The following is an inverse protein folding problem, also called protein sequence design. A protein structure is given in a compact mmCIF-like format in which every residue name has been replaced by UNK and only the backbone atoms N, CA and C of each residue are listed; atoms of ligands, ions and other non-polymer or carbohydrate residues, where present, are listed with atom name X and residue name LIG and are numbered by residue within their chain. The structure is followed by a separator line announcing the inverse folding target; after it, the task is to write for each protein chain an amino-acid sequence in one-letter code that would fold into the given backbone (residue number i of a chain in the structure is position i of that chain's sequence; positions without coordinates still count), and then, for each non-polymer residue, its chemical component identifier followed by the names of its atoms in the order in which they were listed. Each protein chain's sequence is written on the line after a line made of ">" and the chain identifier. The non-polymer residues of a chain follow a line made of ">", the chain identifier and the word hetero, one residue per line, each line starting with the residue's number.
data_IF_478931327216
#
_entry.id   IF_478931327216
#
_cell.length_a   1.000
_cell.length_b   1.000
_cell.length_c   1.000
_cell.angle_alpha   90.00
_cell.angle_beta   90.00
_cell.angle_gamma   90.00
#
_symmetry.space_group_name_H-M   'P 1'
#
loop_
_entity.id
_entity.type
_entity.pdbx_description
1 polymer ?
#
# COMPACT_ATOMS: atom_id res chain seq x y z
N UNK A 1 11.49 0.88 -0.85
CA UNK A 1 10.99 0.96 0.63
C UNK A 1 11.55 1.53 1.95
N UNK A 2 12.78 1.06 2.33
CA UNK A 2 13.78 1.21 3.30
C UNK A 2 14.37 3.12 3.04
N UNK A 3 13.93 3.22 1.83
CA UNK A 3 14.89 4.95 1.77
C UNK A 3 13.45 5.59 2.29
N UNK A 4 12.20 5.42 1.40
CA UNK A 4 10.80 6.52 1.90
C UNK A 4 11.05 6.44 3.71
N UNK A 5 10.69 5.09 3.96
CA UNK A 5 10.68 4.92 5.57
C UNK A 5 11.43 5.72 6.28
N UNK A 6 12.74 5.63 5.91
CA UNK A 6 13.72 6.38 6.86
C UNK A 6 13.98 8.20 6.43
N UNK A 7 13.48 8.19 5.34
CA UNK A 7 13.52 9.97 5.05
C UNK A 7 12.84 10.53 4.58
N UNK A 8 11.45 9.79 5.10
CA UNK A 8 10.33 11.16 4.51
C UNK A 8 10.39 12.15 3.01
N UNK A 9 11.07 11.74 2.17
CA UNK A 9 11.31 11.86 1.16
C UNK A 9 10.28 12.03 0.26
N UNK A 10 9.05 12.86 0.10
CA UNK A 10 8.22 13.18 -0.81
C UNK A 10 8.27 13.28 -2.41
N UNK A 11 9.06 13.36 -2.80
CA UNK A 11 9.62 13.76 -3.94
C UNK A 11 9.93 11.96 -4.46
N UNK A 12 10.72 11.18 -3.72
CA UNK A 12 11.15 10.05 -3.66
C UNK A 12 9.68 8.96 -3.83
N UNK A 13 8.72 9.28 -2.70
CA UNK A 13 7.76 8.93 -3.47
C UNK A 13 6.62 8.99 -4.66
N UNK A 14 6.93 10.24 -5.27
CA UNK A 14 6.52 10.29 -6.80
C UNK A 14 7.03 9.44 -7.69
N UNK A 15 8.44 10.11 -7.66
CA UNK A 15 9.25 9.31 -8.71
C UNK A 15 9.28 7.61 -8.84
N UNK A 16 8.99 7.40 -7.24
CA UNK A 16 8.91 5.79 -7.09
C UNK A 16 7.78 5.55 -7.61
N UNK A 17 6.85 5.89 -7.82
CA UNK A 17 4.96 5.63 -7.98
C UNK A 17 5.32 5.77 -9.87
N UNK A 18 5.81 7.21 -10.33
CA UNK A 18 5.99 6.87 -11.64
C UNK A 18 7.03 5.87 -12.64
N UNK A 19 8.02 5.44 -11.79
CA UNK A 19 8.84 4.53 -11.90
C UNK A 19 7.94 3.34 -12.08
N UNK A 20 7.20 2.49 -10.72
CA UNK A 20 6.16 1.43 -10.82
C UNK A 20 5.36 1.47 -12.08
N UNK A 21 4.63 2.17 -12.23
CA UNK A 21 3.54 2.81 -13.64
C UNK A 21 4.81 2.01 -14.96
N UNK A 22 5.92 2.86 -15.43
CA UNK A 22 6.63 2.19 -16.53
C UNK A 22 7.10 1.27 -16.54
N UNK A 23 7.70 0.25 -15.17
CA UNK A 23 8.52 -0.70 -15.17
C UNK A 23 7.96 -2.16 -14.63
N UNK A 24 7.38 -2.66 -15.91
CA UNK A 24 6.58 -3.94 -15.49
C UNK A 24 7.39 -4.79 -14.28
N UNK A 25 9.16 -4.92 -14.62
CA UNK A 25 9.51 -6.21 -13.36
C UNK A 25 9.40 -5.22 -12.19
N UNK A 26 9.77 -3.77 -11.85
CA UNK A 26 9.76 -3.32 -10.82
C UNK A 26 8.67 -3.30 -10.20
N UNK A 27 7.16 -2.88 -11.08
CA UNK A 27 5.67 -3.33 -10.72
C UNK A 27 5.55 -4.60 -10.24
N UNK A 28 6.39 -5.90 -10.48
CA UNK A 28 5.79 -7.43 -10.26
C UNK A 28 6.87 -7.64 -8.97
N UNK A 29 8.04 -7.08 -8.45
CA UNK A 29 8.89 -6.71 -7.68
C UNK A 29 8.32 -6.21 -6.66
N UNK A 30 7.49 -5.09 -6.49
CA UNK A 30 6.51 -4.02 -5.18
C UNK A 30 5.22 -5.30 -5.22
N UNK A 31 5.01 -5.92 -5.86
CA UNK A 31 3.34 -6.76 -5.74
C UNK A 31 3.86 -8.14 -4.67
N UNK A 32 5.04 -8.26 -5.05
CA UNK A 32 6.02 -9.90 -4.48
C UNK A 32 6.38 -9.17 -3.09
N UNK A 33 6.74 -8.25 -3.15
CA UNK A 33 7.58 -8.16 -1.94
C UNK A 33 6.43 -7.95 -0.44
N UNK A 34 5.61 -7.34 -0.56
CA UNK A 34 4.73 -7.46 0.50
C UNK A 34 4.09 -8.59 0.89
N UNK A 35 3.41 -9.06 0.34
CA UNK A 35 3.05 -10.62 0.85
C UNK A 35 4.01 -11.82 1.10
N UNK A 36 4.99 -11.36 0.51
CA UNK A 36 6.17 -12.39 1.02
C UNK A 36 6.75 -12.02 2.40
N UNK A 37 7.11 -10.69 2.30
CA UNK A 37 7.52 -10.19 3.81
C UNK A 37 6.77 -10.02 4.76
N UNK A 38 5.41 -9.98 4.62
CA UNK A 38 4.47 -10.28 5.45
C UNK A 38 3.88 -11.74 5.97
N UNK A 39 4.48 -12.63 5.20
CA UNK A 39 4.19 -13.93 4.73
C UNK A 39 2.89 -14.63 4.28
N UNK A 40 2.33 -13.77 4.24
CA UNK A 40 0.60 -14.24 2.99
C UNK A 40 1.03 -15.04 1.95
N UNK A 41 2.25 -15.21 1.50
CA UNK A 41 2.95 -15.90 0.28
C UNK A 41 4.25 -16.36 0.90
N UNK A 42 4.47 -17.48 0.35
CA UNK A 42 6.05 -18.35 0.01
C UNK A 42 6.94 -17.65 -0.72
N UNK A 43 7.86 -17.13 -0.34
CA UNK A 43 9.12 -16.63 -1.15
C UNK A 43 9.61 -17.31 -2.63
N UNK A 44 9.10 -16.75 -3.64
CA UNK A 44 9.56 -17.28 -4.60
C UNK A 44 10.98 -16.77 -5.88
N UNK A 45 11.93 -17.35 -6.60
CA UNK A 45 12.85 -16.60 -6.95
C UNK A 45 12.15 -15.95 -8.36
N UNK A 46 11.47 -16.10 -9.01
CA UNK A 46 10.45 -15.59 -10.02
C UNK A 46 10.11 -14.21 -9.64
N UNK A 47 9.61 -13.68 -8.60
CA UNK A 47 8.85 -12.73 -7.99
C UNK A 47 7.04 -13.23 -8.62
N UNK A 48 6.78 -14.39 -8.72
CA UNK A 48 5.52 -14.95 -9.22
C UNK A 48 4.60 -14.81 -7.53
N UNK A 49 3.33 -14.74 -7.83
CA UNK A 49 2.61 -14.60 -7.10
C UNK A 49 1.24 -16.15 -7.36
N UNK A 50 0.84 -16.33 -6.49
CA UNK A 50 -0.41 -17.60 -6.68
C UNK A 50 -1.62 -16.27 -7.29
N UNK A 51 -2.84 -17.40 -8.18
CA UNK A 51 -3.59 -16.33 -9.10
C UNK A 51 -4.95 -16.15 -8.02
N UNK A 52 -4.34 -16.62 -6.66
CA UNK A 52 -5.44 -15.90 -5.55
C UNK A 52 -4.38 -16.27 -4.30
N UNK A 53 -4.40 -14.69 -3.80
CA UNK A 53 -3.45 -14.18 -2.51
C UNK A 53 -5.05 -13.74 -1.45
N UNK A 54 -4.53 -14.07 -0.19
CA UNK A 54 -5.45 -13.60 0.75
C UNK A 54 -4.25 -12.64 1.57
N UNK A 55 -4.81 -11.24 1.78
CA UNK A 55 -3.77 -10.72 2.12
C UNK A 55 -4.15 -9.77 4.10
N UNK A 56 -4.26 -10.99 4.62
CA UNK A 56 -4.44 -10.71 5.89
C UNK A 56 -3.56 -10.47 6.87
N UNK A 57 -2.23 -11.00 6.66
CA UNK A 57 -1.32 -10.40 7.47
C UNK A 57 -0.84 -8.80 7.18
N UNK A 58 -0.41 -8.67 5.39
CA UNK A 58 -0.72 -7.62 5.16
C UNK A 58 -1.69 -6.16 5.45
N UNK A 59 -2.77 -6.36 5.53
CA UNK A 59 -3.82 -6.24 6.33
C UNK A 59 -3.65 -5.15 7.60
N UNK A 60 -3.01 -6.42 8.03
CA UNK A 60 -2.77 -5.70 9.53
C UNK A 60 -1.61 -4.97 10.34
N UNK A 61 -0.21 -5.71 9.13
CA UNK A 61 0.69 -4.58 9.26
C UNK A 61 0.48 -3.27 8.71
N UNK A 62 -0.62 -3.15 7.40
CA UNK A 62 -0.90 -1.54 7.09
C UNK A 62 -1.92 -0.59 7.85
N UNK A 63 -2.73 -1.69 8.52
CA UNK A 63 -3.38 -1.30 9.87
C UNK A 63 -2.51 -0.61 10.53
N UNK A 64 -1.43 -1.20 11.22
CA UNK A 64 -0.04 -0.50 12.27
C UNK A 64 0.44 1.04 11.44
N UNK A 65 0.51 0.43 10.37
CA UNK A 65 1.54 1.30 9.77
C UNK A 65 0.81 2.39 9.28
N UNK A 66 -0.71 3.16 9.31
CA UNK A 66 -1.15 4.00 8.97
C UNK A 66 -1.00 5.46 9.82
N UNK A 67 -0.65 4.81 11.22
CA UNK A 67 -0.62 5.59 12.65
C UNK A 67 0.90 6.64 12.65
N UNK A 68 1.94 5.66 11.49
CA UNK A 68 3.67 6.34 11.29
C UNK A 68 3.43 8.02 11.42
N UNK A 69 4.03 8.68 11.64
CA UNK A 69 4.34 9.93 11.63
C UNK A 69 5.09 9.95 9.98
N UNK A 70 5.70 9.49 9.59
CA UNK A 70 6.34 9.61 8.38
C UNK A 70 4.95 9.82 7.41
N UNK A 71 4.88 11.48 7.03
CA UNK A 71 4.12 11.62 5.78
C UNK A 71 4.05 10.94 4.32
N UNK A 72 5.02 10.96 3.84
CA UNK A 72 5.53 10.50 2.75
C UNK A 72 5.40 8.98 2.58
N UNK A 73 5.69 8.51 3.36
CA UNK A 73 5.57 6.84 3.66
C UNK A 73 4.04 6.35 4.32
N UNK A 74 3.17 7.46 4.52
CA UNK A 74 1.85 7.18 4.60
C UNK A 74 0.94 7.78 3.41
N UNK A 75 2.02 8.60 2.02
CA UNK A 75 0.93 8.83 1.18
C UNK A 75 1.68 7.90 0.12
N UNK A 76 2.96 7.09 0.26
CA UNK A 76 3.00 5.84 -0.46
C UNK A 76 2.06 4.57 -0.15
N UNK A 77 1.89 4.39 0.89
CA UNK A 77 0.97 3.26 1.11
C UNK A 77 -0.57 3.33 0.92
N UNK A 78 -0.77 4.76 0.65
CA UNK A 78 -2.22 5.17 0.21
C UNK A 78 -2.17 5.13 -1.37
N UNK A 79 -1.19 5.51 -2.32
CA UNK A 79 -1.40 6.16 -3.35
C UNK A 79 -0.31 4.92 -4.20
N UNK A 80 0.14 4.31 -3.80
CA UNK A 80 1.14 3.06 -4.35
C UNK A 80 0.13 1.98 -4.17
N UNK A 81 1.12 1.28 -2.80
CA UNK A 81 1.00 0.13 -2.08
C UNK A 81 -0.78 -0.56 -1.67
N UNK A 82 -1.43 -0.13 -1.72
CA UNK A 82 -2.92 -0.17 -1.31
C UNK A 82 -3.49 -1.00 -2.68
N UNK A 83 -3.43 0.41 -3.46
CA UNK A 83 -3.90 0.10 -5.25
C UNK A 83 -3.26 -1.02 -5.72
N UNK A 84 -2.28 -1.35 -5.12
CA UNK A 84 -1.19 -2.09 -5.89
C UNK A 84 -1.86 -3.57 -5.76
N UNK A 85 -2.21 -3.93 -3.87
CA UNK A 85 -2.72 -5.16 -3.78
C UNK A 85 -3.65 -5.18 -3.57
N UNK A 86 -4.92 -4.41 -3.71
CA UNK A 86 -6.42 -4.62 -4.80
C UNK A 86 -6.67 -5.56 -5.83
N UNK A 87 -5.74 -5.22 -6.64
CA UNK A 87 -5.66 -6.00 -8.00
C UNK A 87 -5.35 -7.93 -7.81
N UNK A 88 -5.00 -8.19 -6.41
CA UNK A 88 -4.42 -9.33 -6.56
C UNK A 88 -5.59 -9.70 -5.05
N UNK A 89 -5.98 -9.30 -4.13
CA UNK A 89 -6.92 -9.11 -3.44
C UNK A 89 -7.92 -7.86 -3.19
N UNK A 90 -8.97 -8.41 -3.53
CA UNK A 90 -9.73 -7.12 -3.90
C UNK A 90 -10.66 -7.26 -2.40
N UNK A 91 -10.44 -8.35 -1.49
CA UNK A 91 -10.68 -7.97 -0.59
C UNK A 91 -10.10 -7.11 1.06
N UNK A 92 -9.10 -7.45 0.65
CA UNK A 92 -7.37 -7.15 1.37
C UNK A 92 -7.65 -7.76 2.28
N UNK A 93 -7.09 -9.07 2.58
CA UNK A 93 -7.68 -9.90 3.45
C UNK A 93 -8.92 -10.07 4.43
N UNK A 94 -10.28 -10.00 3.21
CA UNK A 94 -11.79 -10.10 4.16
C UNK A 94 -11.36 -8.47 5.18
N UNK A 95 -9.80 -7.70 5.11
CA UNK A 95 -10.48 -6.25 5.77
C UNK A 95 -10.64 -5.16 5.31
N UNK A 96 -10.84 -5.11 3.72
CA UNK A 96 -11.08 -4.06 2.91
C UNK A 96 -12.03 -2.71 3.93
N UNK A 97 -13.25 -3.03 3.82
CA UNK A 97 -14.10 -2.00 5.39
C UNK A 97 -13.02 -1.48 6.78
N UNK A 98 -12.58 -2.56 7.16
CA UNK A 98 -11.60 -1.87 8.06
C UNK A 98 -10.56 -1.21 7.73
N UNK A 99 -9.58 -1.32 6.90
CA UNK A 99 -8.47 -0.23 6.50
C UNK A 99 -9.54 1.00 6.02
N UNK A 100 -10.45 1.03 4.89
CA UNK A 100 -10.78 1.85 4.90
C UNK A 100 -11.71 3.00 6.31
N UNK A 101 -12.03 2.23 7.09
CA UNK A 101 -12.16 3.06 8.12
C UNK A 101 -11.01 3.64 8.50
N UNK A 102 -10.07 3.06 9.10
CA UNK A 102 -8.94 3.50 9.30
C UNK A 102 -8.29 4.54 8.47
N UNK A 103 -7.98 4.51 7.63
CA UNK A 103 -7.75 5.06 6.34
C UNK A 103 -8.58 7.07 6.32
N UNK A 104 -9.89 6.58 6.51
CA UNK A 104 -10.99 7.94 6.61
C UNK A 104 -10.47 8.45 8.08
N UNK A 105 -10.41 7.58 9.54
CA UNK A 105 -9.51 8.33 10.67
C UNK A 105 -8.41 9.10 11.00
N UNK A 106 -7.66 8.41 10.07
CA UNK A 106 -6.29 8.97 9.94
C UNK A 106 -6.17 10.22 8.97
N UNK A 107 -7.34 10.19 7.90
CA UNK A 107 -7.04 11.59 7.03
C UNK A 107 -7.93 12.57 8.17
N UNK A 108 -8.59 12.33 9.14
CA UNK A 108 -9.03 13.74 10.16
C UNK A 108 -8.12 14.12 10.66
N UNK A 109 -6.65 13.68 10.78
CA UNK A 109 -5.64 14.43 11.63
C UNK A 109 -4.96 14.62 10.67
N UNK A 110 -4.79 14.59 9.18
CA UNK A 110 -3.95 14.74 7.97
C UNK A 110 -4.27 16.62 7.84
N UNK A 111 -3.14 17.14 8.12
CA UNK A 111 -3.15 18.18 7.65
C UNK A 111 -2.76 18.81 5.81
N UNK A 112 -1.82 17.68 5.18
CA UNK A 112 -1.88 17.43 4.19
C UNK A 112 -2.78 17.38 2.61
N UNK A 113 -3.03 18.33 2.66
CA UNK A 113 -4.50 18.45 1.21
C UNK A 113 -4.31 17.16 0.41
N UNK A 114 -3.20 16.49 -0.29
CA UNK A 114 -2.85 16.00 -1.12
C UNK A 114 -2.99 14.64 -0.51
N UNK A 115 -1.98 14.26 0.45
CA UNK A 115 -2.24 12.93 1.28
C UNK A 115 -3.85 12.76 1.45
N UNK A 116 -4.63 13.68 2.45
CA UNK A 116 -6.31 13.54 2.19
C UNK A 116 -6.60 12.95 0.86
N UNK A 117 -6.97 13.75 -0.51
CA UNK A 117 -7.20 13.68 -1.55
C UNK A 117 -6.74 12.28 -1.79
N UNK A 118 -5.72 11.51 -1.91
CA UNK A 118 -5.17 10.42 -2.02
C UNK A 118 -5.64 9.57 -1.74
N UNK A 119 -5.97 9.52 0.26
CA UNK A 119 -6.53 8.44 0.87
C UNK A 119 -8.03 8.69 0.46
N UNK A 120 -8.85 9.88 0.23
CA UNK A 120 -9.97 9.54 -0.54
C UNK A 120 -10.18 8.70 -0.99
N UNK A 121 -9.38 8.39 -2.06
CA UNK A 121 -9.38 7.60 -3.56
C UNK A 121 -9.13 6.45 -3.57
N UNK A 122 -8.26 6.09 -2.07
CA UNK A 122 -8.04 4.46 -1.71
C UNK A 122 -9.06 4.05 -0.61
N UNK A 123 -9.98 4.85 0.10
CA UNK A 123 -11.18 4.90 0.35
C UNK A 123 -12.42 4.02 -0.69
N UNK A 124 -11.98 4.74 -1.66
CA UNK A 124 -13.32 4.81 -2.54
C UNK A 124 -12.93 2.92 -3.59
N UNK A 125 -11.65 3.32 -3.36
CA UNK A 125 -11.25 1.70 -4.42
C UNK A 125 -11.48 0.52 -2.97
N UNK A 126 -11.10 0.35 -1.85
CA UNK A 126 -11.52 -0.39 -0.75
C UNK A 126 -13.12 -1.06 -0.14
N UNK A 127 -13.88 0.33 -0.61
CA UNK A 127 -15.11 0.07 -0.95
C UNK A 127 -16.22 -0.57 -1.96
N UNK A 128 -15.47 0.03 -3.24
CA UNK A 128 -16.16 -0.02 -4.41
C UNK A 128 -15.70 -1.50 -4.93
#
# INVERSE_FOLDING_TARGET
>A
MGHILHTGDEEAVQRYHHELQGNRLLSMVERWAFPTYNRDVGVSSDFSLPGSVLLRRTAEEFLADLWTENEAYLRYLLGTAIPFMLRHDSTFGLRAEQVARAVQRRMESTYDTTTRRVGGETVRRLLG
#
